data_IF_493618188165
#
_entry.id   IF_493618188165
#
_cell.length_a   1.000
_cell.length_b   1.000
_cell.length_c   1.000
_cell.angle_alpha   90.00
_cell.angle_beta   90.00
_cell.angle_gamma   90.00
#
_symmetry.space_group_name_H-M   'P 1'
#
loop_
_entity.id
_entity.type
_entity.pdbx_description
1 polymer ?
#
# COMPACT_ATOMS: atom_id res chain seq x y z
N UNK A 1 -29.39 -6.10 5.24
CA UNK A 1 -28.14 -6.80 5.54
C UNK A 1 -26.90 -4.99 4.93
N UNK A 2 -26.15 -4.88 5.24
CA UNK A 2 -24.67 -4.38 5.20
C UNK A 2 -23.84 -4.48 4.48
N UNK A 3 -23.49 -3.77 3.15
CA UNK A 3 -22.63 -4.46 2.40
C UNK A 3 -21.09 -3.58 2.78
N UNK A 4 -20.04 -3.97 3.61
CA UNK A 4 -19.11 -3.46 3.98
C UNK A 4 -17.99 -3.13 2.96
N UNK A 5 -17.98 -3.78 1.40
CA UNK A 5 -17.32 -3.65 0.36
C UNK A 5 -17.75 -2.33 -0.40
N UNK A 6 -19.18 -2.02 -0.04
CA UNK A 6 -20.03 -0.68 -0.96
C UNK A 6 -20.02 0.20 0.05
N UNK A 7 -19.66 -0.07 1.84
CA UNK A 7 -19.91 1.29 2.42
C UNK A 7 -18.55 1.85 2.62
N UNK A 8 -17.22 0.73 2.88
CA UNK A 8 -15.95 1.05 3.07
C UNK A 8 -14.91 1.29 1.67
N UNK A 9 -15.10 0.40 0.84
CA UNK A 9 -14.26 0.03 -0.43
C UNK A 9 -15.06 0.66 -1.65
N UNK A 10 -16.08 1.77 -1.67
CA UNK A 10 -16.34 1.90 -2.60
C UNK A 10 -15.45 3.25 -3.58
N UNK A 11 -14.64 3.73 -3.23
CA UNK A 11 -13.57 4.34 -4.57
C UNK A 11 -12.42 3.02 -4.30
N UNK A 12 -11.88 2.00 -3.82
CA UNK A 12 -10.99 1.23 -4.33
C UNK A 12 -11.82 0.68 -5.38
N UNK A 13 -13.19 0.45 -5.26
CA UNK A 13 -13.79 -0.68 -6.18
C UNK A 13 -13.88 0.30 -7.91
N UNK A 14 -14.07 1.37 -7.62
CA UNK A 14 -13.99 2.46 -8.65
C UNK A 14 -12.97 2.50 -9.24
N UNK A 15 -11.90 2.84 -8.61
CA UNK A 15 -10.87 2.23 -8.76
C UNK A 15 -10.03 1.17 -9.86
N UNK A 16 -10.31 0.29 -9.13
CA UNK A 16 -9.96 -1.68 -9.57
C UNK A 16 -10.93 -1.93 -11.01
N UNK A 17 -12.06 -1.36 -10.86
CA UNK A 17 -12.94 -2.04 -11.59
C UNK A 17 -12.83 -1.64 -12.63
N UNK A 18 -12.18 -0.75 -13.31
CA UNK A 18 -11.81 0.30 -14.69
C UNK A 18 -10.55 -0.81 -15.00
N UNK A 19 -10.21 -1.19 -14.19
CA UNK A 19 -8.76 -2.17 -14.92
C UNK A 19 -9.23 -3.32 -14.62
N UNK A 20 -10.02 -4.08 -14.04
CA UNK A 20 -10.40 -5.84 -13.82
C UNK A 20 -9.89 -6.48 -13.09
N UNK A 21 -9.04 -5.39 -12.14
CA UNK A 21 -8.60 -5.93 -10.85
C UNK A 21 -9.47 -5.85 -9.38
N UNK A 22 -10.24 -5.47 -9.36
CA UNK A 22 -11.79 -5.96 -8.79
C UNK A 22 -12.45 -7.39 -8.07
N UNK A 23 -12.42 -7.79 -7.11
CA UNK A 23 -12.12 -9.18 -6.86
C UNK A 23 -13.34 -10.07 -6.98
N UNK A 24 -14.40 -9.18 -7.11
CA UNK A 24 -16.02 -9.90 -6.68
C UNK A 24 -16.06 -10.62 -8.48
N UNK A 25 -15.92 -10.01 -9.66
CA UNK A 25 -16.23 -10.12 -11.06
C UNK A 25 -15.09 -10.77 -11.97
N UNK A 26 -14.72 -12.34 -11.88
CA UNK A 26 -13.92 -12.65 -12.95
C UNK A 26 -14.71 -13.44 -14.06
N UNK A 27 -14.50 -12.50 -14.78
CA UNK A 27 -14.75 -12.43 -15.64
C UNK A 27 -14.08 -12.41 -17.29
N UNK A 28 -14.38 -12.96 -18.41
CA UNK A 28 -13.57 -12.88 -19.88
C UNK A 28 -13.23 -11.75 -20.55
N UNK A 29 -13.66 -10.83 -19.87
CA UNK A 29 -13.75 -9.15 -20.07
C UNK A 29 -12.46 -8.56 -18.73
N UNK A 30 -12.57 -8.75 -17.50
CA UNK A 30 -12.01 -8.14 -16.65
C UNK A 30 -10.31 -8.89 -16.46
N UNK A 31 -10.62 -10.05 -17.27
CA UNK A 31 -9.01 -10.75 -17.55
C UNK A 31 -8.24 -10.04 -18.38
N UNK A 32 -9.14 -9.41 -19.73
CA UNK A 32 -8.73 -9.03 -20.73
C UNK A 32 -8.13 -7.55 -20.04
N UNK A 33 -8.91 -6.45 -19.49
CA UNK A 33 -8.51 -5.48 -18.67
C UNK A 33 -7.40 -5.74 -17.97
N UNK A 34 -7.06 -6.82 -17.04
CA UNK A 34 -5.68 -7.23 -16.60
C UNK A 34 -4.56 -7.25 -16.91
N UNK A 35 -4.88 -8.05 -18.51
CA UNK A 35 -3.74 -8.09 -19.29
C UNK A 35 -3.32 -7.16 -20.00
N UNK A 36 -4.02 -6.70 -20.34
CA UNK A 36 -4.16 -4.75 -20.97
C UNK A 36 -3.76 -3.97 -20.50
N UNK A 37 -3.66 -4.00 -18.88
CA UNK A 37 -3.11 -3.35 -18.37
C UNK A 37 -1.25 -3.28 -18.14
N UNK A 38 -0.98 -5.07 -17.26
CA UNK A 38 -0.22 -5.62 -17.23
C UNK A 38 0.82 -5.12 -18.72
N UNK A 39 0.45 -5.67 -20.10
CA UNK A 39 0.89 -5.19 -21.08
C UNK A 39 1.23 -3.68 -21.64
N UNK A 40 0.50 -2.81 -20.96
CA UNK A 40 1.19 -1.30 -21.07
C UNK A 40 2.21 -1.13 -20.48
N UNK A 41 2.25 -1.30 -18.80
CA UNK A 41 3.36 -1.03 -17.15
C UNK A 41 4.14 -1.69 -17.82
N UNK A 42 4.28 -3.06 -18.68
CA UNK A 42 5.58 -3.72 -18.76
C UNK A 42 6.29 -3.30 -20.38
N UNK A 43 5.26 -2.76 -20.95
CA UNK A 43 5.74 -2.54 -22.26
C UNK A 43 6.99 -1.17 -22.24
N UNK A 44 6.41 -0.29 -21.13
CA UNK A 44 7.08 1.02 -20.61
C UNK A 44 8.81 0.28 -20.07
N UNK A 45 8.61 -0.34 -19.40
CA UNK A 45 9.33 -0.79 -18.74
C UNK A 45 10.77 -1.76 -19.90
N UNK A 46 10.50 -2.61 -20.63
CA UNK A 46 11.08 -3.08 -21.76
C UNK A 46 11.67 -1.63 -22.84
N UNK A 47 10.67 -1.22 -23.20
CA UNK A 47 10.98 -0.42 -24.29
C UNK A 47 12.03 0.77 -23.23
N UNK A 48 12.14 0.82 -22.41
CA UNK A 48 13.32 1.61 -21.65
C UNK A 48 14.75 1.03 -21.57
N UNK A 49 14.49 -0.77 -21.08
CA UNK A 49 15.57 -1.60 -21.01
C UNK A 49 16.00 -1.46 -22.29
N UNK A 50 15.19 -1.32 -23.31
CA UNK A 50 15.99 -1.99 -24.82
C UNK A 50 17.38 -0.45 -24.93
N UNK A 51 17.03 0.61 -24.80
CA UNK A 51 18.18 1.75 -24.87
C UNK A 51 19.44 1.16 -24.36
N UNK A 52 20.21 -0.10 -23.54
CA UNK A 52 20.94 -0.37 -22.33
C UNK A 52 21.63 -1.16 -23.72
N UNK A 53 20.79 -1.93 -24.44
CA UNK A 53 21.39 -2.47 -25.45
C UNK A 53 22.02 -1.63 -27.17
N UNK A 54 21.51 -0.32 -27.10
CA UNK A 54 22.01 0.31 -28.34
C UNK A 54 23.13 1.14 -28.20
N UNK A 55 23.43 1.83 -27.04
CA UNK A 55 23.99 2.66 -26.35
C UNK A 55 25.51 2.44 -26.06
N UNK A 56 26.04 3.37 -26.07
CA UNK A 56 27.56 3.04 -25.79
C UNK A 56 27.47 3.66 -24.31
N UNK A 57 27.96 2.38 -22.74
CA UNK A 57 27.53 2.66 -21.64
C UNK A 57 28.27 3.68 -21.40
N UNK A 58 27.87 4.95 -20.46
CA UNK A 58 28.20 5.64 -19.68
C UNK A 58 27.47 5.51 -18.15
N UNK A 59 27.98 5.65 -16.73
CA UNK A 59 28.05 5.21 -15.46
C UNK A 59 26.56 6.24 -15.85
N UNK A 60 26.08 7.49 -16.04
CA UNK A 60 25.23 8.39 -15.65
C UNK A 60 24.00 8.21 -16.84
N UNK A 61 24.42 7.27 -17.73
CA UNK A 61 23.44 6.90 -18.88
C UNK A 61 22.62 5.56 -17.97
N UNK A 62 23.43 4.79 -17.47
CA UNK A 62 22.87 3.61 -16.82
C UNK A 62 21.91 4.05 -15.57
N UNK A 63 22.75 4.60 -14.98
CA UNK A 63 21.74 5.34 -13.92
C UNK A 63 20.36 6.24 -14.07
N UNK A 64 20.26 7.27 -15.61
CA UNK A 64 18.92 7.67 -15.77
C UNK A 64 18.07 6.50 -16.01
N UNK A 65 18.13 5.52 -16.61
CA UNK A 65 17.39 4.52 -17.08
C UNK A 65 16.91 3.46 -16.10
N UNK A 66 17.95 3.27 -14.89
CA UNK A 66 17.78 2.23 -14.33
C UNK A 66 16.60 3.16 -12.81
N UNK A 67 16.69 4.20 -13.13
CA UNK A 67 15.90 5.27 -12.15
C UNK A 67 14.47 5.46 -12.86
N UNK A 68 14.32 5.04 -14.11
CA UNK A 68 12.99 5.05 -14.79
C UNK A 68 12.46 3.99 -14.53
N UNK A 69 13.16 2.74 -14.66
CA UNK A 69 12.39 1.33 -14.59
C UNK A 69 12.35 0.75 -13.49
N UNK A 70 13.18 1.70 -12.51
CA UNK A 70 12.64 0.97 -11.25
C UNK A 70 11.52 2.04 -10.70
N UNK A 71 11.20 3.10 -11.01
CA UNK A 71 9.72 3.89 -10.92
C UNK A 71 8.66 2.67 -11.62
N UNK A 72 8.61 2.99 -13.27
CA UNK A 72 7.36 1.68 -13.08
C UNK A 72 7.43 0.25 -12.83
N UNK A 73 8.76 -0.55 -12.56
CA UNK A 73 8.26 -2.12 -11.97
C UNK A 73 7.92 -1.65 -10.11
N UNK A 74 8.34 -0.23 -9.54
CA UNK A 74 7.40 0.18 -8.68
C UNK A 74 5.79 0.19 -8.80
N UNK A 75 5.31 0.95 -9.80
CA UNK A 75 4.12 1.03 -10.17
C UNK A 75 3.48 -0.65 -10.44
N UNK A 76 4.13 -1.62 -11.26
CA UNK A 76 3.57 -2.26 -11.71
C UNK A 76 3.57 -3.70 -10.62
N UNK A 77 4.51 -3.64 -10.03
CA UNK A 77 4.67 -4.92 -8.80
C UNK A 77 3.92 -5.25 -7.84
N UNK A 78 3.26 -4.52 -7.66
CA UNK A 78 1.66 -4.19 -6.41
C UNK A 78 0.08 -4.56 -6.91
N UNK A 79 0.27 -4.23 -8.54
CA UNK A 79 -1.17 -4.38 -9.09
C UNK A 79 -0.75 -5.97 -9.72
N UNK A 80 0.01 -6.32 -9.81
CA UNK A 80 0.24 -7.86 -10.82
C UNK A 80 0.21 -8.75 -9.63
N UNK A 81 0.91 -8.06 -8.10
CA UNK A 81 0.80 -9.35 -6.64
C UNK A 81 -0.56 -8.97 -6.39
N UNK A 82 -1.77 -7.96 -6.78
CA UNK A 82 -2.88 -7.99 -6.56
C UNK A 82 -3.89 -8.77 -7.28
N UNK A 83 -3.20 -9.04 -9.24
CA UNK A 83 -3.68 -9.68 -10.02
C UNK A 83 -3.56 -10.97 -9.54
N UNK A 84 -2.16 -11.55 -9.29
CA UNK A 84 -1.95 -13.10 -9.26
C UNK A 84 -2.79 -13.83 -7.79
N UNK A 85 -3.35 -12.74 -6.71
CA UNK A 85 -3.69 -13.14 -5.28
C UNK A 85 -5.08 -12.57 -5.76
N UNK A 86 -5.59 -13.18 -6.39
CA UNK A 86 -6.88 -12.10 -6.87
C UNK A 86 -8.17 -12.49 -5.91
N UNK A 87 -7.95 -14.22 -5.96
CA UNK A 87 -8.96 -15.06 -5.21
C UNK A 87 -8.78 -15.10 -3.71
N UNK A 88 -7.57 -15.05 -2.81
CA UNK A 88 -7.13 -14.47 -1.96
C UNK A 88 -7.75 -13.33 -0.98
N UNK A 89 -7.20 -12.47 -2.08
CA UNK A 89 -7.83 -10.88 -1.53
C UNK A 89 -9.78 -10.86 -1.36
N UNK A 90 -10.30 -11.71 -2.51
CA UNK A 90 -11.67 -11.76 -2.35
C UNK A 90 -12.19 -12.52 -1.16
N UNK A 91 -11.36 -13.80 -0.42
CA UNK A 91 -11.38 -14.19 0.30
C UNK A 91 -11.75 -13.51 1.87
N UNK A 92 -10.43 -12.86 1.88
CA UNK A 92 -10.18 -12.06 2.52
C UNK A 92 -11.38 -10.89 3.13
N UNK A 93 -11.84 -10.46 1.79
CA UNK A 93 -12.76 -9.20 1.60
C UNK A 93 -14.16 -10.03 2.18
N UNK A 94 -14.28 -11.41 1.92
CA UNK A 94 -15.87 -12.09 1.96
C UNK A 94 -15.65 -12.30 3.67
N UNK A 95 -14.74 -12.66 4.36
CA UNK A 95 -14.27 -12.97 5.69
C UNK A 95 -14.43 -11.52 6.86
N UNK A 96 -13.98 -10.38 6.10
CA UNK A 96 -14.32 -9.13 7.06
C UNK A 96 -16.22 -9.22 6.89
N UNK A 97 -16.77 -9.51 5.45
CA UNK A 97 -17.93 -8.78 5.41
C UNK A 97 -18.84 -10.15 6.61
N UNK A 98 -18.39 -11.20 6.57
CA UNK A 98 -18.71 -12.42 7.22
C UNK A 98 -18.63 -12.03 8.81
N UNK A 99 -17.11 -11.53 9.62
CA UNK A 99 -17.01 -11.47 10.75
C UNK A 99 -18.20 -9.87 11.39
N UNK A 100 -17.99 -9.07 10.63
CA UNK A 100 -19.39 -8.00 10.51
C UNK A 100 -20.44 -8.14 10.50
N UNK A 101 -20.77 -9.39 9.84
CA UNK A 101 -22.39 -9.64 10.23
C UNK A 101 -22.82 -10.61 10.98
N UNK A 102 -21.76 -10.96 11.84
CA UNK A 102 -21.79 -11.76 13.27
C UNK A 102 -21.63 -10.99 14.59
N UNK A 103 -21.33 -9.15 14.17
CA UNK A 103 -21.55 -8.19 15.22
C UNK A 103 -22.83 -8.10 15.62
N UNK A 104 -23.26 -8.05 16.61
CA UNK A 104 -24.86 -7.85 17.51
C UNK A 104 -24.45 -6.51 18.44
N UNK A 105 -23.43 -6.28 18.97
CA UNK A 105 -23.55 -5.48 19.65
C UNK A 105 -23.17 -3.97 19.07
N UNK A 106 -24.02 -2.47 19.87
CA UNK A 106 -24.20 -1.46 19.02
C UNK A 106 -22.15 -0.85 19.18
N UNK A 107 -21.67 -0.63 19.97
CA UNK A 107 -20.49 -0.23 20.24
C UNK A 107 -19.37 -1.44 19.70
N UNK A 108 -19.84 -2.89 19.62
CA UNK A 108 -18.97 -3.47 19.04
C UNK A 108 -18.92 -2.75 17.04
N UNK A 109 -20.06 -2.58 16.74
CA UNK A 109 -20.59 -2.17 15.23
C UNK A 109 -19.82 -0.70 15.27
N UNK A 110 -19.91 0.11 15.96
CA UNK A 110 -19.22 1.73 15.92
C UNK A 110 -17.98 1.16 15.93
N UNK A 111 -17.31 0.36 16.77
CA UNK A 111 -15.45 0.49 16.73
C UNK A 111 -15.27 -0.03 15.11
N UNK A 112 -15.74 -0.80 14.56
CA UNK A 112 -15.78 -1.51 13.38
C UNK A 112 -15.68 -0.38 12.21
N UNK A 113 -16.78 -0.11 12.31
CA UNK A 113 -17.15 1.43 11.70
C UNK A 113 -16.40 2.40 11.44
N UNK A 114 -15.86 2.79 12.62
CA UNK A 114 -14.79 3.86 13.06
C UNK A 114 -13.27 3.45 12.25
N UNK A 115 -12.98 1.91 12.23
CA UNK A 115 -11.86 1.92 11.35
C UNK A 115 -11.92 1.68 9.73
N UNK A 116 -13.46 1.78 9.42
CA UNK A 116 -13.64 1.05 8.04
C UNK A 116 -13.91 2.55 7.52
N UNK A 117 -14.27 3.66 8.21
CA UNK A 117 -14.49 5.29 8.17
C UNK A 117 -12.57 5.78 7.80
N UNK A 118 -12.11 5.40 8.92
CA UNK A 118 -10.66 5.85 9.26
C UNK A 118 -9.61 4.83 7.68
N UNK A 119 -10.85 3.96 7.14
CA UNK A 119 -9.16 4.00 5.67
C UNK A 119 -10.19 4.10 4.81
N UNK A 120 -11.68 4.61 4.50
CA UNK A 120 -12.45 5.27 3.70
C UNK A 120 -11.78 6.68 3.30
N UNK A 121 -11.32 7.74 4.42
CA UNK A 121 -11.11 9.24 4.90
C UNK A 121 -9.84 8.81 3.92
N UNK A 122 -8.64 8.11 4.37
CA UNK A 122 -7.20 8.13 3.82
C UNK A 122 -7.45 7.68 2.60
N UNK A 123 -8.32 6.82 1.96
CA UNK A 123 -8.35 6.46 0.79
C UNK A 123 -8.79 7.73 -0.10
N UNK A 124 -10.09 8.77 0.46
CA UNK A 124 -10.70 9.74 -0.26
C UNK A 124 -9.37 10.80 -0.35
N UNK A 125 -8.86 11.07 0.69
CA UNK A 125 -7.79 12.00 0.63
C UNK A 125 -6.56 12.20 -0.26
N UNK A 126 -6.11 10.64 -0.40
CA UNK A 126 -4.98 10.10 -1.54
C UNK A 126 -6.08 10.22 -2.69
N UNK A 127 -6.92 10.18 -3.11
CA UNK A 127 -7.68 10.04 -4.62
C UNK A 127 -7.37 11.60 -5.27
N UNK A 128 -7.98 12.64 -4.26
CA UNK A 128 -7.87 13.85 -4.32
C UNK A 128 -6.84 14.10 -5.00
N UNK A 129 -5.89 14.75 -3.78
CA UNK A 129 -4.42 14.28 -4.06
C UNK A 129 -3.98 13.62 -5.71
N UNK A 130 -4.31 12.42 -5.84
CA UNK A 130 -4.14 11.63 -7.12
C UNK A 130 -4.58 12.52 -8.54
N UNK A 131 -6.23 12.80 -8.09
CA UNK A 131 -6.69 13.53 -9.07
C UNK A 131 -6.45 15.15 -9.41
N UNK A 132 -6.12 16.00 -8.37
CA UNK A 132 -5.19 17.36 -8.49
C UNK A 132 -3.94 17.42 -9.33
N UNK A 133 -2.94 15.89 -8.74
CA UNK A 133 -1.85 15.70 -9.67
C UNK A 133 -1.93 15.44 -10.87
N UNK A 134 -2.80 14.63 -11.57
CA UNK A 134 -3.19 13.93 -12.72
C UNK A 134 -3.46 15.17 -13.53
N UNK A 135 -4.61 15.93 -13.24
CA UNK A 135 -4.92 17.30 -13.99
C UNK A 135 -3.87 18.46 -14.14
N UNK A 136 -3.07 18.62 -12.76
CA UNK A 136 -1.51 19.27 -13.33
C UNK A 136 -0.89 18.61 -14.27
N UNK A 137 -0.50 17.85 -14.38
CA UNK A 137 0.35 17.03 -15.31
C UNK A 137 -0.09 16.97 -16.87
N UNK A 138 -1.60 16.74 -16.76
CA UNK A 138 -2.40 16.81 -18.07
C UNK A 138 -2.06 18.45 -18.53
N UNK A 139 -2.06 19.60 -17.74
CA UNK A 139 -1.65 20.48 -18.34
C UNK A 139 -0.59 20.98 -18.13
N UNK A 140 0.40 20.31 -17.78
CA UNK A 140 1.69 20.99 -18.08
C UNK A 140 2.49 20.37 -19.29
N UNK A 141 2.10 18.53 -19.68
CA UNK A 141 2.16 18.23 -20.79
C UNK A 141 1.68 18.85 -21.73
N UNK A 142 0.61 18.58 -21.76
CA UNK A 142 -0.02 19.51 -23.18
C UNK A 142 -0.21 20.44 -23.56
N UNK A 143 0.02 21.65 -22.55
CA UNK A 143 -0.42 23.09 -23.03
C UNK A 143 0.83 23.55 -23.81
N UNK A 144 1.74 22.82 -23.90
CA UNK A 144 3.34 23.36 -25.07
C UNK A 144 2.74 23.03 -26.41
N UNK A 145 2.06 21.88 -26.67
CA UNK A 145 1.46 21.60 -28.08
C UNK A 145 0.23 22.45 -28.03
N UNK A 146 -0.72 22.83 -27.23
CA UNK A 146 -1.76 23.83 -27.77
C UNK A 146 -1.38 25.27 -28.20
N UNK A 147 -0.17 25.92 -27.06
CA UNK A 147 0.31 27.28 -27.22
C UNK A 147 1.01 27.22 -28.55
N UNK A 148 1.62 26.17 -28.92
CA UNK A 148 2.31 25.82 -30.35
C UNK A 148 1.16 25.64 -31.58
N UNK A 149 0.59 25.77 -31.68
CA UNK A 149 -0.96 25.87 -32.48
C UNK A 149 -1.21 26.98 -32.61
N UNK A 150 -1.83 28.20 -31.48
CA UNK A 150 -2.67 29.46 -31.02
C UNK A 150 -1.59 30.24 -31.35
N UNK A 151 0.02 30.34 -30.97
CA UNK A 151 0.48 31.18 -31.10
C UNK A 151 2.32 30.80 -31.88
N UNK A 152 2.29 30.46 -32.73
CA UNK A 152 3.63 29.88 -33.62
C UNK A 152 4.64 31.00 -33.04
N UNK A 153 5.79 30.73 -31.94
CA UNK A 153 6.88 31.13 -31.55
C UNK A 153 8.00 30.48 -32.76
N UNK A 154 9.04 31.46 -32.49
CA UNK A 154 10.24 31.25 -33.46
C UNK A 154 11.29 30.30 -33.11
N UNK A 155 10.70 29.56 -31.80
CA UNK A 155 11.14 28.63 -30.79
C UNK A 155 9.86 27.66 -30.52
N UNK A 156 10.00 26.39 -30.87
CA UNK A 156 8.83 25.62 -30.70
C UNK A 156 8.94 25.09 -28.95
N UNK A 157 7.49 25.59 -28.33
CA UNK A 157 7.51 24.50 -26.90
C UNK A 157 7.82 23.50 -26.79
N UNK A 158 7.06 22.95 -27.62
CA UNK A 158 6.97 21.10 -27.98
C UNK A 158 8.64 20.50 -27.94
N UNK A 159 9.62 21.72 -28.33
CA UNK A 159 11.00 21.08 -28.71
C UNK A 159 11.67 20.90 -26.97
N UNK A 160 11.53 21.22 -26.40
CA UNK A 160 11.58 21.13 -24.75
C UNK A 160 11.13 19.54 -24.30
N UNK A 161 9.93 19.02 -24.95
CA UNK A 161 9.40 18.23 -24.58
C UNK A 161 9.88 17.12 -25.07
N UNK A 162 9.98 17.22 -26.82
CA UNK A 162 11.08 16.49 -27.26
C UNK A 162 12.45 15.97 -26.87
N UNK A 163 12.59 16.92 -26.29
CA UNK A 163 14.54 16.62 -26.05
C UNK A 163 14.21 15.51 -24.51
N UNK A 164 13.02 15.62 -23.98
CA UNK A 164 12.72 15.03 -22.79
C UNK A 164 12.71 13.45 -23.39
N UNK A 165 12.14 13.26 -24.72
CA UNK A 165 11.89 12.10 -24.59
C UNK A 165 12.79 11.33 -25.40
N UNK A 166 14.45 12.12 -26.32
CA UNK A 166 14.93 11.87 -26.37
C UNK A 166 16.25 11.35 -25.94
N UNK A 167 16.17 11.51 -24.25
CA UNK A 167 17.12 11.22 -23.11
C UNK A 167 16.71 9.98 -22.72
N UNK A 168 15.66 9.84 -22.96
CA UNK A 168 14.99 8.52 -22.31
C UNK A 168 14.56 7.25 -23.58
N UNK A 169 14.29 7.54 -24.53
CA UNK A 169 14.42 6.75 -25.84
C UNK A 169 15.14 7.35 -27.03
N UNK A 170 15.42 6.55 -27.76
CA UNK A 170 16.24 6.20 -29.39
C UNK A 170 14.39 6.12 -29.87
N UNK A 171 14.42 7.06 -30.48
CA UNK A 171 12.92 7.24 -31.28
C UNK A 171 13.26 8.44 -32.35
N UNK A 172 12.50 8.29 -33.74
CA UNK A 172 12.71 8.96 -34.58
C UNK A 172 11.69 10.06 -34.54
N UNK A 173 12.24 11.61 -34.92
CA UNK A 173 11.22 12.61 -34.65
C UNK A 173 9.63 12.49 -34.76
N UNK A 174 9.32 11.49 -36.03
CA UNK A 174 8.36 11.66 -36.09
C UNK A 174 6.96 10.45 -34.99
N UNK A 175 7.90 10.08 -34.48
CA UNK A 175 7.12 8.92 -33.28
C UNK A 175 7.28 9.73 -31.93
N UNK A 176 8.01 10.70 -31.44
CA UNK A 176 7.71 11.05 -30.33
C UNK A 176 6.30 11.46 -29.22
N UNK A 177 5.56 12.33 -30.14
CA UNK A 177 4.16 12.79 -29.96
C UNK A 177 3.60 11.20 -29.70
N UNK A 178 3.72 9.97 -30.07
CA UNK A 178 3.32 8.81 -29.62
C UNK A 178 3.61 7.80 -28.14
N UNK A 179 5.37 7.88 -28.48
CA UNK A 179 6.07 7.79 -26.48
C UNK A 179 5.47 8.84 -25.66
N UNK A 180 5.53 9.51 -26.09
CA UNK A 180 4.77 10.49 -24.82
C UNK A 180 3.36 10.09 -24.54
N UNK A 181 2.53 10.02 -25.13
CA UNK A 181 1.41 9.46 -24.74
C UNK A 181 1.23 8.34 -24.60
N UNK A 182 2.06 7.22 -24.48
CA UNK A 182 2.08 5.40 -24.35
C UNK A 182 2.41 5.96 -22.85
N UNK A 183 3.69 6.76 -22.50
CA UNK A 183 4.07 7.37 -21.18
C UNK A 183 3.43 7.72 -19.92
N UNK A 184 2.49 8.65 -20.60
CA UNK A 184 0.98 9.48 -19.95
C UNK A 184 0.40 8.54 -19.59
N UNK A 185 0.14 7.51 -20.69
CA UNK A 185 -1.02 6.88 -20.47
C UNK A 185 -0.61 5.64 -19.15
N UNK A 186 0.85 5.27 -19.20
CA UNK A 186 1.52 3.95 -18.34
C UNK A 186 1.50 4.40 -16.94
N UNK A 187 2.07 5.77 -16.81
CA UNK A 187 2.23 6.77 -15.39
C UNK A 187 0.57 6.37 -15.00
N UNK A 188 -0.26 7.21 -15.73
CA UNK A 188 -1.24 7.96 -15.23
C UNK A 188 -2.15 6.63 -14.26
N UNK A 189 -2.38 5.61 -15.90
CA UNK A 189 -2.89 4.50 -15.63
C UNK A 189 -2.53 3.51 -14.38
N UNK A 190 -1.01 3.10 -13.72
CA UNK A 190 0.06 2.87 -12.90
C UNK A 190 -0.22 3.26 -11.41
N UNK A 191 -0.40 4.75 -11.83
CA UNK A 191 -0.57 5.44 -10.39
C UNK A 191 -1.94 5.46 -9.78
N UNK A 192 -3.09 5.40 -10.64
CA UNK A 192 -4.24 4.85 -10.64
C UNK A 192 -4.92 3.64 -9.82
N UNK A 193 -3.92 2.34 -10.34
CA UNK A 193 -4.30 1.39 -9.87
C UNK A 193 -3.38 0.82 -8.81
N UNK A 194 -2.04 1.55 -8.78
CA UNK A 194 -1.22 1.30 -7.60
C UNK A 194 -1.86 2.06 -6.33
N UNK A 195 -2.55 3.45 -6.19
CA UNK A 195 -3.34 4.21 -5.63
C UNK A 195 -4.83 3.22 -4.71
N UNK A 196 -5.29 2.64 -5.95
CA UNK A 196 -6.07 2.31 -5.98
C UNK A 196 -6.05 0.74 -5.20
N UNK A 197 -5.33 -0.05 -5.11
CA UNK A 197 -4.39 -1.56 -4.40
C UNK A 197 -3.84 -1.08 -2.90
N UNK A 198 -2.96 0.07 -2.74
CA UNK A 198 -2.11 0.25 -1.94
C UNK A 198 -3.14 0.66 -0.44
N UNK A 199 -4.33 1.41 -1.47
CA UNK A 199 -5.10 2.83 -0.42
C UNK A 199 -6.59 1.40 0.23
N UNK A 200 -6.11 0.07 -0.90
CA UNK A 200 -7.28 -0.86 -0.15
C UNK A 200 -6.46 -2.48 1.21
N UNK A 201 -5.38 -2.10 0.46
CA UNK A 201 -4.69 -2.83 1.48
C UNK A 201 -4.39 -2.31 3.29
N UNK A 202 -4.67 -1.11 3.36
CA UNK A 202 -4.23 0.15 4.33
C UNK A 202 -5.65 0.26 4.83
N UNK A 203 -6.31 0.12 4.03
CA UNK A 203 -7.91 0.04 4.56
C UNK A 203 -8.58 -1.36 5.16
N UNK A 204 -7.95 -2.55 4.37
CA UNK A 204 -7.91 -4.12 4.96
C UNK A 204 -7.30 -3.93 6.45
N UNK A 205 -5.85 -4.00 6.44
CA UNK A 205 -5.37 -3.64 7.48
C UNK A 205 -5.85 -2.79 9.05
N UNK A 206 -6.64 -1.32 8.43
CA UNK A 206 -7.44 -0.73 9.43
C UNK A 206 -8.24 -1.86 10.42
N UNK A 207 -8.98 -2.83 9.31
CA UNK A 207 -10.01 -3.32 9.32
C UNK A 207 -9.58 -4.40 10.63
N UNK A 208 -8.51 -5.00 10.47
CA UNK A 208 -7.28 -6.13 11.67
C UNK A 208 -7.38 -5.18 12.50
N UNK A 209 -7.09 -4.20 13.05
CA UNK A 209 -7.11 -3.36 14.01
C UNK A 209 -8.18 -3.18 14.87
N UNK A 210 -9.47 -2.92 13.98
CA UNK A 210 -10.49 -2.83 14.60
C UNK A 210 -10.95 -3.77 14.74
N UNK A 211 -10.77 -5.42 14.52
CA UNK A 211 -10.86 -6.43 15.31
C UNK A 211 -10.23 -6.50 16.60
N UNK A 212 -8.97 -6.48 16.52
CA UNK A 212 -8.18 -6.21 17.81
C UNK A 212 -8.87 -5.29 19.04
N UNK A 213 -8.78 -4.01 18.64
CA UNK A 213 -9.92 -3.20 19.27
C UNK A 213 -11.24 -4.03 19.76
N UNK A 214 -12.17 -4.27 19.10
CA UNK A 214 -13.14 -5.46 19.72
C UNK A 214 -12.69 -6.41 20.49
N UNK A 215 -11.84 -7.01 20.53
CA UNK A 215 -11.14 -8.04 21.39
C UNK A 215 -10.98 -7.80 22.49
N UNK A 216 -10.34 -6.45 22.54
CA UNK A 216 -9.80 -5.85 23.75
C UNK A 216 -10.93 -5.19 24.33
N UNK A 217 -12.31 -4.63 23.53
CA UNK A 217 -13.47 -4.31 24.39
C UNK A 217 -14.17 -5.32 25.69
N UNK A 218 -14.10 -6.69 24.31
CA UNK A 218 -15.19 -7.76 24.82
C UNK A 218 -14.40 -8.21 25.79
N UNK A 219 -13.30 -7.87 26.42
CA UNK A 219 -12.39 -8.70 27.48
C UNK A 219 -12.60 -7.40 28.62
N UNK A 220 -12.80 -6.37 28.25
CA UNK A 220 -12.65 -5.21 29.52
C UNK A 220 -14.01 -5.50 29.90
N UNK A 221 -14.90 -5.90 28.48
CA UNK A 221 -16.50 -5.76 29.28
C UNK A 221 -16.74 -7.33 30.05
N UNK A 222 -16.17 -8.28 29.75
CA UNK A 222 -16.39 -9.35 30.18
C UNK A 222 -16.20 -9.23 31.76
N UNK A 223 -14.68 -8.51 31.96
CA UNK A 223 -14.20 -8.20 33.56
C UNK A 223 -14.44 -7.43 34.45
N UNK A 224 -15.88 -6.86 34.11
CA UNK A 224 -16.33 -5.16 34.96
C UNK A 224 -16.63 -5.62 35.73
N UNK A 225 -16.70 -5.42 37.32
CA UNK A 225 -16.63 -5.15 38.34
C UNK A 225 -17.94 -5.76 38.79
N UNK A 226 -18.94 -4.79 38.37
CA UNK A 226 -20.49 -5.40 38.26
C UNK A 226 -20.79 -6.91 38.53
N UNK A 227 -19.69 -7.52 37.46
CA UNK A 227 -20.24 -8.88 36.72
C UNK A 227 -19.17 -9.92 37.96
N UNK A 228 -18.09 -9.31 38.22
CA UNK A 228 -17.09 -10.14 39.60
C UNK A 228 -17.71 -10.33 40.97
N UNK A 229 -18.85 -9.05 41.43
CA UNK A 229 -19.15 -9.08 42.98
C UNK A 229 -20.44 -9.70 42.90
N UNK A 230 -21.00 -10.25 41.84
CA UNK A 230 -21.92 -11.28 41.47
C UNK A 230 -21.64 -12.84 41.13
N UNK A 231 -21.16 -13.25 42.23
CA UNK A 231 -20.44 -14.64 41.44
C UNK A 231 -21.56 -15.55 41.88
N UNK A 232 -22.39 -15.73 40.60
CA UNK A 232 -23.44 -16.76 40.29
C UNK A 232 -23.27 -17.90 39.41
N UNK A 233 -23.39 -18.87 39.28
CA UNK A 233 -22.84 -19.49 38.23
C UNK A 233 -23.39 -19.21 37.15
N UNK A 234 -24.67 -18.33 36.57
CA UNK A 234 -25.02 -17.65 35.19
C UNK A 234 -24.15 -16.66 34.99
N UNK A 235 -23.61 -15.95 36.34
CA UNK A 235 -22.56 -14.84 35.81
C UNK A 235 -21.35 -15.02 35.37
N UNK A 236 -21.01 -16.72 35.74
CA UNK A 236 -19.22 -17.63 35.23
C UNK A 236 -19.66 -17.74 33.40
N UNK A 237 -20.70 -18.32 33.20
CA UNK A 237 -20.94 -18.77 32.28
C UNK A 237 -20.77 -17.83 30.94
N UNK A 238 -21.22 -16.34 31.56
CA UNK A 238 -21.55 -15.05 30.66
C UNK A 238 -19.72 -15.02 30.42
N UNK A 239 -19.26 -14.79 31.48
CA UNK A 239 -17.95 -14.35 31.34
C UNK A 239 -16.96 -14.89 30.51
N UNK A 240 -17.16 -16.52 30.54
CA UNK A 240 -16.53 -17.47 30.10
C UNK A 240 -16.85 -17.27 28.22
N UNK A 241 -18.18 -17.41 27.93
CA UNK A 241 -18.73 -16.87 26.92
C UNK A 241 -18.00 -15.32 26.23
N UNK A 242 -17.80 -14.72 26.81
CA UNK A 242 -17.68 -13.18 26.47
C UNK A 242 -15.79 -13.37 26.18
N UNK A 243 -15.38 -14.08 26.90
CA UNK A 243 -13.93 -14.11 26.82
C UNK A 243 -13.69 -15.36 25.88
N UNK A 244 -14.24 -16.40 25.21
CA UNK A 244 -14.03 -17.09 24.16
C UNK A 244 -14.64 -16.58 22.85
N UNK A 245 -15.24 -15.61 23.01
CA UNK A 245 -16.08 -15.06 21.47
C UNK A 245 -14.66 -13.54 21.55
N UNK A 246 -13.72 -12.97 22.85
CA UNK A 246 -13.26 -12.23 22.39
C UNK A 246 -11.71 -12.50 21.81
N UNK A 247 -11.51 -13.95 22.69
CA UNK A 247 -10.51 -15.12 22.02
C UNK A 247 -10.55 -15.49 20.36
N UNK A 248 -11.86 -15.62 20.14
CA UNK A 248 -12.04 -15.82 18.68
C UNK A 248 -11.50 -15.20 17.60
N UNK A 249 -12.41 -13.54 17.86
CA UNK A 249 -12.13 -12.34 17.37
C UNK A 249 -10.21 -11.81 16.84
N UNK A 250 -9.98 -12.27 18.03
CA UNK A 250 -8.05 -12.33 17.99
C UNK A 250 -7.60 -13.30 17.14
N UNK A 251 -8.36 -14.28 17.25
CA UNK A 251 -7.95 -15.17 16.58
C UNK A 251 -8.04 -14.92 14.94
N UNK A 252 -9.16 -14.82 14.51
CA UNK A 252 -9.65 -14.44 13.21
C UNK A 252 -8.75 -13.19 12.84
N UNK A 253 -8.70 -12.51 13.54
CA UNK A 253 -7.46 -11.14 12.78
C UNK A 253 -6.41 -11.50 12.33
N UNK A 254 -5.87 -12.40 13.80
CA UNK A 254 -4.13 -12.86 13.32
C UNK A 254 -4.08 -13.70 12.18
N UNK A 255 -5.53 -14.73 11.85
CA UNK A 255 -5.43 -15.77 10.47
C UNK A 255 -5.22 -14.72 9.52
N UNK A 256 -6.83 -13.57 9.13
CA UNK A 256 -6.60 -13.15 8.17
C UNK A 256 -4.95 -12.18 8.17
N UNK A 257 -4.73 -11.28 8.86
CA UNK A 257 -3.57 -10.90 9.23
C UNK A 257 -2.63 -12.00 8.37
N UNK A 258 -2.45 -13.23 9.02
CA UNK A 258 -1.38 -14.28 8.31
C UNK A 258 -1.52 -14.27 7.23
N UNK A 259 -2.77 -14.89 6.31
CA UNK A 259 -3.43 -15.21 5.45
C UNK A 259 -2.89 -14.52 4.14
N UNK A 260 -3.20 -12.76 4.66
CA UNK A 260 -2.53 -11.80 3.40
C UNK A 260 -1.01 -11.55 3.65
N UNK A 261 -0.37 -11.67 4.70
CA UNK A 261 0.96 -11.55 4.15
C UNK A 261 1.52 -12.95 3.68
N UNK A 262 1.19 -13.84 4.09
CA UNK A 262 1.85 -14.57 3.13
C UNK A 262 1.12 -15.14 1.47
N UNK A 263 0.25 -14.58 1.04
CA UNK A 263 -0.22 -14.49 -0.32
C UNK A 263 0.47 -13.48 -0.83
N UNK A 264 0.95 -12.79 -0.53
CA UNK A 264 1.97 -11.29 -1.04
C UNK A 264 3.97 -11.53 -0.56
N UNK A 265 3.97 -12.56 -0.10
CA UNK A 265 4.83 -12.56 0.88
C UNK A 265 6.07 -12.31 -0.42
N UNK A 266 6.44 -13.03 -1.75
CA UNK A 266 7.25 -13.00 -2.22
C UNK A 266 7.17 -11.78 -3.27
N UNK A 267 6.26 -11.35 -3.82
CA UNK A 267 6.08 -9.69 -4.78
C UNK A 267 6.58 -8.45 -3.49
N UNK A 268 5.92 -8.57 -2.49
CA UNK A 268 6.15 -8.00 -1.42
C UNK A 268 7.85 -7.62 -1.11
N UNK A 269 8.64 -8.60 -1.37
CA UNK A 269 9.97 -8.96 -0.76
C UNK A 269 10.81 -8.61 -2.14
N UNK A 270 10.40 -8.51 -3.60
CA UNK A 270 10.82 -7.98 -5.09
C UNK A 270 10.58 -6.40 -4.43
N UNK A 271 9.09 -6.06 -4.18
CA UNK A 271 9.02 -4.66 -4.03
C UNK A 271 9.72 -3.58 -2.96
N UNK A 272 10.74 -4.20 -1.90
CA UNK A 272 10.95 -3.79 -1.47
C UNK A 272 12.85 -3.42 -1.72
N UNK A 273 12.92 -4.19 -2.49
CA UNK A 273 14.55 -4.07 -3.38
C UNK A 273 14.29 -3.20 -4.49
N UNK A 274 12.88 -3.16 -5.40
CA UNK A 274 12.75 -2.44 -6.57
C UNK A 274 12.70 -0.93 -5.92
N UNK A 275 12.24 -0.66 -4.48
CA UNK A 275 11.89 0.65 -4.14
C UNK A 275 13.28 1.31 -3.44
N UNK A 276 13.93 0.29 -2.60
CA UNK A 276 15.46 0.76 -2.49
C UNK A 276 16.39 1.21 -4.23
N UNK A 277 16.27 0.85 -4.29
CA UNK A 277 16.99 0.86 -6.10
C UNK A 277 16.32 2.36 -6.41
N UNK A 278 14.74 2.36 -6.50
CA UNK A 278 14.27 3.38 -6.93
C UNK A 278 14.80 4.91 -6.20
N UNK A 279 14.72 4.72 -4.91
CA UNK A 279 14.93 5.70 -4.24
C UNK A 279 16.35 6.22 -4.24
N UNK A 280 17.53 4.97 -4.53
CA UNK A 280 18.73 5.27 -4.35
C UNK A 280 19.16 6.01 -5.43
N UNK A 281 19.33 5.70 -7.14
CA UNK A 281 19.01 6.26 -8.36
C UNK A 281 18.28 7.64 -8.48
N UNK A 282 17.12 7.94 -8.16
CA UNK A 282 16.49 8.78 -8.10
C UNK A 282 16.87 10.09 -7.34
N UNK A 283 17.50 9.70 -6.50
CA UNK A 283 18.27 10.34 -5.13
C UNK A 283 19.87 11.13 -5.99
N UNK A 284 20.25 10.10 -6.78
CA UNK A 284 21.75 9.80 -7.25
C UNK A 284 21.53 11.46 -8.42
N UNK A 285 20.34 11.19 -8.87
CA UNK A 285 20.04 11.55 -10.18
C UNK A 285 19.51 13.43 -10.05
N UNK A 286 18.86 13.67 -9.04
CA UNK A 286 19.16 14.66 -8.70
C UNK A 286 20.47 15.57 -7.71
N UNK A 287 21.53 15.32 -7.68
CA UNK A 287 22.08 15.63 -6.92
C UNK A 287 23.04 15.58 -8.19
N UNK A 288 23.53 14.67 -9.49
CA UNK A 288 23.78 15.00 -10.49
C UNK A 288 23.59 16.07 -11.71
N UNK A 289 21.74 16.74 -11.31
CA UNK A 289 22.17 18.28 -12.14
C UNK A 289 22.69 18.90 -11.66
N UNK A 290 23.95 19.59 -12.84
CA UNK A 290 24.36 20.38 -12.62
C UNK A 290 24.11 21.86 -12.57
N UNK A 291 22.29 21.97 -13.20
CA UNK A 291 22.16 23.52 -13.37
C UNK A 291 20.62 23.03 -12.97
N UNK A 292 20.27 22.64 -11.63
CA UNK A 292 18.90 22.81 -11.18
C UNK A 292 17.65 23.54 -11.71
N UNK A 293 18.32 25.07 -11.66
CA UNK A 293 16.91 25.76 -11.91
C UNK A 293 16.93 25.94 -13.69
N UNK A 294 17.98 25.91 -14.54
CA UNK A 294 17.53 25.37 -15.76
C UNK A 294 16.59 24.05 -16.10
N UNK A 295 17.15 22.96 -15.65
CA UNK A 295 16.50 21.81 -15.46
C UNK A 295 15.00 21.46 -14.60
N UNK A 296 13.95 22.51 -14.19
CA UNK A 296 13.14 22.29 -13.35
C UNK A 296 12.50 21.23 -13.49
N UNK A 297 12.11 20.67 -14.57
CA UNK A 297 11.62 19.85 -15.13
C UNK A 297 11.71 18.59 -14.65
N UNK A 298 13.29 17.87 -14.70
CA UNK A 298 14.00 16.65 -14.71
C UNK A 298 14.16 16.97 -13.13
N UNK A 299 14.02 17.97 -12.17
CA UNK A 299 14.32 18.08 -10.82
C UNK A 299 12.98 17.25 -10.76
N UNK A 300 11.57 18.32 -10.73
CA UNK A 300 10.84 17.84 -10.49
C UNK A 300 10.26 16.10 -10.42
N UNK A 301 10.16 15.26 -11.49
CA UNK A 301 10.33 14.14 -11.96
C UNK A 301 11.02 13.05 -11.05
N UNK A 302 11.75 13.51 -10.70
CA UNK A 302 12.86 12.47 -9.78
C UNK A 302 12.40 13.19 -8.04
N UNK A 303 12.56 14.39 -8.21
CA UNK A 303 11.59 14.55 -6.81
C UNK A 303 10.36 13.89 -6.22
N UNK A 304 9.44 14.20 -7.33
CA UNK A 304 8.00 13.52 -6.77
C UNK A 304 8.08 12.02 -7.31
N UNK A 305 9.19 11.09 -7.97
CA UNK A 305 9.54 9.62 -7.72
C UNK A 305 10.11 9.00 -6.18
N UNK A 306 11.03 10.13 -5.90
CA UNK A 306 11.74 9.67 -4.46
C UNK A 306 10.26 10.28 -3.20
N UNK A 307 9.85 11.20 -3.15
CA UNK A 307 8.86 11.54 -2.69
C UNK A 307 7.38 10.36 -2.67
N UNK A 308 6.83 9.70 -3.81
CA UNK A 308 6.28 8.62 -4.12
C UNK A 308 6.62 7.45 -3.63
N UNK A 309 7.68 7.07 -3.63
CA UNK A 309 8.44 5.70 -3.08
C UNK A 309 8.52 5.82 -1.28
N UNK A 310 8.64 7.04 -0.55
CA UNK A 310 8.84 7.28 0.45
C UNK A 310 7.25 7.48 1.17
N UNK A 311 6.57 8.46 0.81
CA UNK A 311 5.28 8.01 1.30
C UNK A 311 4.69 6.47 1.00
N UNK A 312 4.50 5.49 0.45
CA UNK A 312 4.21 4.20 -0.05
C UNK A 312 4.89 3.34 1.33
N UNK A 313 6.55 3.74 0.97
CA UNK A 313 7.32 2.91 1.83
C UNK A 313 6.72 3.20 3.67
N UNK A 314 6.72 4.62 4.05
CA UNK A 314 5.74 4.92 4.93
C UNK A 314 5.04 4.32 5.75
N UNK A 315 4.19 4.39 4.85
CA UNK A 315 2.21 4.02 4.60
C UNK A 315 1.76 2.52 5.00
N UNK A 316 3.35 1.99 4.09
CA UNK A 316 2.59 0.65 4.80
C UNK A 316 3.44 0.06 5.79
N UNK A 317 4.91 0.88 6.13
CA UNK A 317 5.23 0.41 7.42
C UNK A 317 4.67 0.86 8.93
N UNK A 318 4.09 2.07 8.34
CA UNK A 318 3.18 2.32 9.73
C UNK A 318 1.94 2.08 9.77
N UNK A 319 0.74 1.43 8.75
CA UNK A 319 0.15 0.50 9.28
C UNK A 319 0.50 -0.79 9.54
N UNK A 320 1.55 -1.38 9.18
CA UNK A 320 2.39 -2.92 10.11
C UNK A 320 2.38 -2.81 11.32
N UNK A 321 3.09 -1.59 11.99
CA UNK A 321 3.45 -1.01 13.28
C UNK A 321 1.70 -0.59 13.78
N UNK A 322 0.76 -0.55 13.43
CA UNK A 322 -0.40 -0.02 14.11
C UNK A 322 -0.89 -1.54 14.54
N UNK A 323 -1.12 -2.58 13.61
CA UNK A 323 -1.59 -3.59 13.67
C UNK A 323 -0.79 -4.74 14.85
N UNK A 324 0.85 -4.31 15.05
CA UNK A 324 1.64 -5.20 15.84
C UNK A 324 1.22 -4.62 16.98
N UNK A 325 0.79 -3.06 17.37
CA UNK A 325 0.83 -2.12 17.96
C UNK A 325 -0.86 -2.65 18.93
N UNK A 326 -1.78 -2.77 18.07
CA UNK A 326 -3.11 -2.92 18.83
C UNK A 326 -3.64 -4.63 18.86
N UNK A 327 -2.53 -5.90 18.42
CA UNK A 327 -2.27 -6.66 19.04
C UNK A 327 -1.28 -7.05 19.86
N UNK A 328 -0.50 -6.23 20.38
CA UNK A 328 -0.23 -5.78 21.78
C UNK A 328 -0.69 -5.24 22.78
N UNK A 329 -1.63 -4.80 22.46
CA UNK A 329 -2.64 -3.50 23.34
C UNK A 329 -3.78 -4.44 23.98
N UNK A 330 -3.86 -5.58 23.16
CA UNK A 330 -4.85 -6.90 23.48
C UNK A 330 -4.57 -7.72 24.82
N UNK A 331 -3.00 -7.97 24.86
CA UNK A 331 -2.25 -8.16 25.77
C UNK A 331 -2.38 -7.42 26.59
N UNK A 332 -1.87 -6.15 27.00
CA UNK A 332 -1.92 -5.15 28.03
C UNK A 332 -3.34 -5.32 28.82
N UNK A 333 -4.39 -5.32 27.91
CA UNK A 333 -5.77 -5.16 28.11
C UNK A 333 -6.30 -6.41 29.55
N UNK A 334 -5.70 -7.81 28.86
CA UNK A 334 -5.40 -9.21 29.51
C UNK A 334 -4.75 -9.21 31.17
N UNK A 335 -3.85 -7.92 30.94
CA UNK A 335 -3.02 -8.39 32.11
C UNK A 335 -3.53 -7.50 33.06
N UNK A 336 -4.06 -6.00 32.48
CA UNK A 336 -4.93 -4.93 33.66
C UNK A 336 -6.48 -5.57 33.88
N UNK A 337 -6.70 -6.04 33.33
CA UNK A 337 -8.58 -6.48 34.19
C UNK A 337 -7.82 -7.13 35.33
N UNK A 338 -9.34 -7.10 36.29
CA UNK A 338 -8.74 -7.61 37.82
C UNK A 338 -9.41 -9.24 37.69
N UNK A 339 -8.40 -9.70 36.91
CA UNK A 339 -8.07 -11.13 36.81
C UNK A 339 -8.22 -12.19 38.66
N UNK A 340 -7.84 -11.10 38.91
CA UNK A 340 -7.56 -11.78 40.42
C UNK A 340 -8.58 -12.01 41.08
N UNK A 341 -9.92 -11.06 40.74
CA UNK A 341 -11.49 -11.28 41.29
C UNK A 341 -11.70 -12.57 40.93
N UNK A 342 -11.63 -12.67 39.62
CA UNK A 342 -12.57 -13.54 38.62
C UNK A 342 -12.12 -15.55 39.09
N UNK A 343 -12.86 -15.79 38.90
CA UNK A 343 -13.06 -17.58 38.99
C UNK A 343 -11.91 -17.96 39.00
N UNK A 344 -11.64 -19.33 39.32
CA UNK A 344 -10.05 -20.19 39.00
C UNK A 344 -9.98 -20.83 37.73
N UNK A 345 -11.14 -20.90 37.34
CA UNK A 345 -11.27 -21.37 36.31
C UNK A 345 -10.93 -20.33 35.03
N UNK A 346 -11.51 -19.52 35.30
CA UNK A 346 -11.21 -17.69 33.81
C UNK A 346 -9.58 -17.64 34.65
N UNK A 347 -9.17 -17.88 35.93
CA UNK A 347 -7.79 -17.41 35.69
C UNK A 347 -6.84 -18.04 35.24
N UNK A 348 -6.90 -19.29 35.27
CA UNK A 348 -6.38 -20.37 34.45
C UNK A 348 -6.06 -20.34 32.80
N UNK A 349 -7.45 -19.67 32.30
CA UNK A 349 -7.56 -19.17 31.10
C UNK A 349 -7.06 -18.14 30.56
N UNK A 350 -7.20 -16.76 31.60
CA UNK A 350 -6.18 -15.70 31.15
C UNK A 350 -4.53 -15.98 31.25
N UNK A 351 -4.32 -16.45 32.14
CA UNK A 351 -2.73 -17.13 32.21
C UNK A 351 -2.28 -18.04 31.10
N UNK A 352 -3.03 -18.78 30.34
CA UNK A 352 -2.74 -19.29 28.60
C UNK A 352 -2.72 -18.11 27.85
N UNK A 353 -3.61 -16.91 27.97
CA UNK A 353 -4.05 -16.06 26.92
C UNK A 353 -2.84 -15.26 26.92
N UNK A 354 -2.27 -14.81 28.60
CA UNK A 354 -1.05 -14.22 28.94
C UNK A 354 0.29 -14.94 27.84
N UNK A 355 0.80 -16.03 28.17
CA UNK A 355 1.69 -16.89 27.64
C UNK A 355 1.26 -17.48 26.61
N UNK A 356 0.26 -17.21 25.43
CA UNK A 356 0.11 -17.01 24.45
C UNK A 356 0.56 -15.46 23.72
N UNK A 357 0.25 -14.90 24.21
CA UNK A 357 0.04 -13.13 23.67
C UNK A 357 1.33 -12.40 24.21
N UNK A 358 2.20 -13.27 25.08
CA UNK A 358 3.65 -12.65 25.22
C UNK A 358 4.60 -13.11 24.03
N UNK A 359 4.10 -14.07 23.07
CA UNK A 359 4.92 -13.81 21.96
C UNK A 359 4.15 -12.32 20.72
N UNK A 360 5.26 -12.09 20.80
CA UNK A 360 4.95 -10.79 19.71
C UNK A 360 4.18 -10.93 18.44
N UNK A 361 2.95 -10.59 18.15
CA UNK A 361 2.31 -10.49 16.53
C UNK A 361 2.62 -9.66 15.50
N UNK A 362 3.79 -9.63 14.71
CA UNK A 362 4.38 -8.64 13.86
C UNK A 362 3.45 -9.32 12.21
N UNK A 363 4.06 -8.38 11.44
CA UNK A 363 3.95 -8.72 9.62
C UNK A 363 4.80 -8.70 9.43
N UNK A 364 5.63 -9.77 9.38
CA UNK A 364 6.97 -10.23 8.54
C UNK A 364 6.95 -11.01 7.09
N UNK A 365 7.86 -10.31 6.41
CA UNK A 365 7.87 -10.77 5.18
C UNK A 365 9.16 -11.58 5.19
N UNK A 366 9.22 -12.98 4.83
CA UNK A 366 10.38 -13.78 4.94
C UNK A 366 11.12 -14.20 5.71
N UNK A 367 10.58 -13.73 7.03
CA UNK A 367 11.03 -13.78 8.63
C UNK A 367 12.27 -12.71 8.27
N UNK A 368 12.74 -11.86 7.18
CA UNK A 368 13.80 -11.01 7.18
C UNK A 368 13.25 -9.42 7.26
N UNK A 369 11.90 -9.18 7.08
CA UNK A 369 11.41 -7.62 6.98
C UNK A 369 10.12 -7.36 7.67
N UNK A 370 10.30 -7.22 8.94
CA UNK A 370 9.27 -6.65 9.53
C UNK A 370 8.25 -5.29 9.53
N UNK A 371 7.25 -5.05 9.00
CA UNK A 371 6.67 -3.85 8.90
C UNK A 371 6.20 -2.93 9.99
N UNK A 372 7.33 -2.31 10.22
CA UNK A 372 7.36 -1.50 11.51
C UNK A 372 8.10 -0.13 10.99
N UNK A 373 8.39 0.79 12.02
CA UNK A 373 8.78 2.55 12.18
C UNK A 373 10.14 1.92 11.61
N UNK A 374 10.56 0.89 12.15
CA UNK A 374 12.45 0.62 12.04
C UNK A 374 12.34 0.11 11.03
N UNK A 375 11.72 -0.71 10.55
CA UNK A 375 12.19 -0.82 8.90
C UNK A 375 11.93 -0.29 8.17
N UNK A 376 11.28 0.74 8.27
CA UNK A 376 10.82 2.21 7.22
C UNK A 376 12.48 2.69 7.47
N UNK A 377 13.16 3.12 8.55
CA UNK A 377 14.32 4.05 8.64
C UNK A 377 15.59 2.88 7.93
N UNK A 378 15.61 1.75 8.24
CA UNK A 378 16.31 1.00 7.56
C UNK A 378 16.36 0.79 6.21
N UNK A 379 15.84 1.21 5.77
CA UNK A 379 15.01 0.65 4.32
C UNK A 379 15.32 2.57 3.48
N UNK A 380 15.03 3.61 4.35
CA UNK A 380 15.31 4.69 3.63
C UNK A 380 17.51 4.71 4.13
N UNK A 381 18.01 4.28 5.24
CA UNK A 381 19.14 4.31 5.52
C UNK A 381 19.88 3.82 4.44
N UNK A 382 19.40 2.34 4.06
CA UNK A 382 20.36 1.68 3.26
C UNK A 382 20.04 2.23 1.20
N UNK A 383 18.83 2.83 1.34
CA UNK A 383 18.73 3.75 0.08
C UNK A 383 19.80 4.70 0.24
N UNK A 384 19.96 5.67 1.37
CA UNK A 384 21.01 6.59 1.34
C UNK A 384 22.31 6.40 1.40
N UNK A 385 22.36 4.82 2.02
CA UNK A 385 24.02 4.18 1.88
C UNK A 385 24.38 4.21 0.84
N UNK A 386 23.50 3.38 -0.37
CA UNK A 386 23.57 3.22 -1.17
C UNK A 386 23.47 4.21 -2.79
N UNK A 387 23.25 5.22 -2.91
CA UNK A 387 23.31 6.42 -3.51
C UNK A 387 24.47 7.28 -2.64
N UNK A 388 25.13 7.63 -1.52
CA UNK A 388 25.85 7.50 -0.93
C UNK A 388 27.36 6.64 -2.02
N UNK A 389 27.24 5.62 -2.10
CA UNK A 389 28.11 4.77 -2.75
C UNK A 389 28.60 4.72 -4.39
N UNK A 390 27.59 4.80 -4.60
CA UNK A 390 26.96 5.37 -6.29
C UNK A 390 27.39 6.51 -6.71
N UNK A 391 27.42 7.24 -5.95
CA UNK A 391 28.10 8.93 -5.87
C UNK A 391 29.29 8.95 -5.82
N UNK A 392 30.13 8.20 -5.18
CA UNK A 392 31.63 8.16 -4.53
C UNK A 392 32.11 7.43 -5.65
N UNK A 393 31.65 6.72 -6.92
CA UNK A 393 32.27 5.72 -7.84
C UNK A 393 32.48 6.46 -8.80
N UNK A 394 31.87 7.50 -9.00
CA UNK A 394 31.80 8.83 -10.14
C UNK A 394 33.05 9.35 -10.07
#
# INVERSE_FOLDING_TARGET
MVCIKKRFFSLNRLLLLAFGLWPDEETIFTRFQATLLCSLLISSIVFQLSRLFIAEYSFDFIVRILSSVTFFATLTSLPLSFWINIKTIKYLLDQLQYIYDQLKDRNEIAIYDKYGYIGKHFTTIVVIFLVCGLCSNSGIVYWPYILDIIVPNNESYAIHTMQFVTKYFNVSEKYYFLVLVHLNAAITTGLIVSVGTETMIFSYLKHICGMFEIASYRIEQAMAPELLHTVDIKSRIVICREMICAIDMQRQAMQCTKCFVTSMEGTVFILIIINVLCMSCNLLRIFQIESPMERMDEVLLHLLAVSTVLTITFACNYVGQEVTDHSNHVYVIIYNVAWYLAPLHIQKLILFLLQRSNKIFSLSVGGLFTASLECFATLVKASLSYFTFMYSMQ
#
